data_IF_454467530005
#
_entry.id   IF_454467530005
#
_cell.length_a   1.000
_cell.length_b   1.000
_cell.length_c   1.000
_cell.angle_alpha   90.00
_cell.angle_beta   90.00
_cell.angle_gamma   90.00
#
_symmetry.space_group_name_H-M   'P 1'
#
loop_
_entity.id
_entity.type
_entity.pdbx_description
1 polymer ?
#
# COMPACT_ATOMS: atom_id res chain seq x y z
N UNK A 1 2.63 -7.54 -4.15
CA UNK A 1 1.79 -7.41 -3.11
C UNK A 1 3.46 -7.09 -2.25
N UNK A 2 2.82 -6.46 -1.24
CA UNK A 2 4.16 -5.63 -0.18
C UNK A 2 3.79 -5.60 1.22
N UNK A 3 4.22 -6.57 2.15
CA UNK A 3 3.88 -6.58 3.70
C UNK A 3 4.36 -5.36 4.23
N UNK A 4 3.81 -4.68 5.08
CA UNK A 4 3.74 -3.62 6.13
C UNK A 4 5.06 -3.92 7.68
N UNK A 5 5.87 -3.37 7.77
CA UNK A 5 6.69 -3.70 9.09
C UNK A 5 5.69 -2.78 10.55
N UNK A 6 6.38 -3.51 11.27
CA UNK A 6 6.16 -3.24 13.15
C UNK A 6 4.35 -3.07 13.14
N UNK A 7 3.83 -3.93 12.69
CA UNK A 7 2.37 -4.36 13.12
C UNK A 7 1.46 -3.18 12.53
N UNK A 8 1.76 -2.08 11.33
CA UNK A 8 1.11 -0.89 11.02
C UNK A 8 -0.02 -1.58 10.04
N UNK A 9 -1.25 -0.34 10.46
CA UNK A 9 -2.21 -1.23 9.84
C UNK A 9 -2.79 -0.81 8.11
N UNK A 10 -3.22 -2.05 7.63
CA UNK A 10 -3.42 -1.96 6.23
C UNK A 10 -4.40 -0.66 5.87
N UNK A 11 -5.16 -0.46 6.86
CA UNK A 11 -6.10 0.59 6.16
C UNK A 11 -5.81 2.23 6.17
N UNK A 12 -5.04 2.35 7.19
CA UNK A 12 -4.31 3.40 7.44
C UNK A 12 -3.32 3.56 6.69
N UNK A 13 -2.87 2.82 6.16
CA UNK A 13 -1.50 2.89 5.04
C UNK A 13 -2.21 3.60 3.91
N UNK A 14 -3.16 2.30 3.38
CA UNK A 14 -4.12 2.72 2.13
C UNK A 14 -4.94 4.38 1.96
N UNK A 15 -5.36 4.95 3.31
CA UNK A 15 -5.76 6.25 3.42
C UNK A 15 -4.97 6.97 3.21
N UNK A 16 -3.40 7.16 3.90
CA UNK A 16 -2.12 8.04 3.71
C UNK A 16 -1.22 7.88 2.71
N UNK A 17 -1.50 6.95 1.55
CA UNK A 17 -1.12 6.46 0.02
C UNK A 17 -2.24 6.89 -0.38
N UNK A 18 -3.67 7.06 -0.46
CA UNK A 18 -4.38 7.93 -1.52
C UNK A 18 -4.25 9.31 -1.11
N UNK A 19 -3.90 9.92 0.19
CA UNK A 19 -3.70 11.17 0.02
C UNK A 19 -2.63 12.09 -0.97
N UNK A 20 -1.67 10.98 -1.30
CA UNK A 20 -0.87 11.26 -2.10
C UNK A 20 -1.06 10.81 -3.49
N UNK A 21 -2.19 10.27 -3.85
CA UNK A 21 -2.58 10.32 -5.27
C UNK A 21 -2.08 8.59 -5.42
N UNK A 22 -1.88 7.83 -4.74
CA UNK A 22 -0.92 6.74 -4.67
C UNK A 22 -2.75 5.38 -4.36
N UNK A 23 -2.92 4.68 -5.24
CA UNK A 23 -3.80 4.13 -5.38
C UNK A 23 -3.05 2.46 -4.26
N UNK A 24 -3.82 1.93 -3.15
CA UNK A 24 -3.20 0.78 -3.22
C UNK A 24 -4.57 -0.24 -2.27
N UNK A 25 -4.38 -1.21 -2.13
CA UNK A 25 -5.40 -2.56 -1.55
C UNK A 25 -5.14 -2.91 -0.16
N UNK A 26 -5.70 -3.02 1.04
CA UNK A 26 -5.55 -3.68 1.69
C UNK A 26 -5.10 -5.03 1.80
N UNK A 27 -4.53 -5.86 2.18
CA UNK A 27 -3.98 -7.09 1.51
C UNK A 27 -5.30 -8.57 2.33
N UNK A 28 -6.16 -7.79 3.26
CA UNK A 28 -6.91 -8.21 4.08
C UNK A 28 -8.27 -8.22 3.29
N UNK A 29 -8.67 -7.70 2.44
CA UNK A 29 -9.57 -7.58 1.16
C UNK A 29 -9.69 -8.73 0.54
N UNK A 30 -8.30 -9.16 0.26
CA UNK A 30 -8.67 -10.57 -0.50
C UNK A 30 -8.48 -11.84 0.38
N UNK A 31 -8.40 -11.90 1.51
CA UNK A 31 -7.63 -13.09 2.70
C UNK A 31 -9.46 -13.61 3.34
N UNK A 32 -9.25 -14.86 2.55
CA UNK A 32 -10.83 -15.45 3.82
C UNK A 32 -11.14 -15.76 5.10
N UNK A 33 -9.80 -15.91 5.36
CA UNK A 33 -9.24 -16.46 6.98
C UNK A 33 -8.60 -15.02 7.58
N UNK A 34 -8.38 -14.19 8.72
CA UNK A 34 -7.66 -13.31 9.38
C UNK A 34 -6.00 -12.98 8.83
N UNK A 35 -5.44 -12.09 7.94
CA UNK A 35 -4.31 -12.39 7.65
C UNK A 35 -3.28 -11.76 8.90
N UNK A 36 -2.81 -12.61 9.67
CA UNK A 36 -1.83 -12.54 10.33
C UNK A 36 -0.61 -11.21 10.65
N UNK A 37 -0.29 -10.81 9.19
CA UNK A 37 0.48 -10.09 8.60
C UNK A 37 -0.58 -9.27 7.69
N UNK A 38 -0.42 -7.53 8.20
CA UNK A 38 -0.96 -6.65 7.67
C UNK A 38 0.28 -6.24 6.13
N UNK A 39 -0.67 -6.08 4.86
CA UNK A 39 0.52 -5.92 3.91
C UNK A 39 -0.77 -5.08 2.81
N UNK A 40 0.29 -4.92 1.72
CA UNK A 40 -0.93 -3.76 0.83
C UNK A 40 -0.85 -4.77 -0.72
N UNK A 41 -2.01 -4.42 -1.47
CA UNK A 41 -1.63 -5.17 -2.77
C UNK A 41 -1.27 -4.08 -3.60
N UNK A 42 -0.41 -3.92 -4.29
CA UNK A 42 -0.21 -2.89 -5.24
C UNK A 42 -0.97 -3.45 -6.89
N UNK A 43 -1.51 -2.77 -8.05
CA UNK A 43 -1.39 -2.77 -9.20
C UNK A 43 -0.94 -1.67 -9.78
N UNK A 44 0.14 -2.59 -11.00
CA UNK A 44 1.16 -1.83 -11.49
C UNK A 44 0.55 -1.82 -13.13
N UNK A 45 -0.38 -2.81 -13.54
CA UNK A 45 -0.49 -3.28 -15.20
C UNK A 45 -0.66 -2.44 -15.58
N UNK A 46 -1.19 -0.92 -15.40
CA UNK A 46 -1.54 0.09 -15.97
C UNK A 46 -0.76 1.03 -15.75
N UNK A 47 -0.03 1.38 -15.36
CA UNK A 47 1.01 2.52 -15.20
C UNK A 47 2.16 2.29 -15.85
N UNK A 48 2.96 3.40 -16.09
CA UNK A 48 4.22 3.03 -17.28
C UNK A 48 5.40 3.18 -15.88
N UNK A 49 6.49 3.83 -16.50
CA UNK A 49 7.34 2.65 -15.30
C UNK A 49 7.86 4.52 -14.55
N UNK A 50 7.93 5.44 -15.47
CA UNK A 50 7.93 6.90 -14.18
C UNK A 50 7.06 6.87 -13.51
N UNK A 51 5.39 6.19 -13.75
CA UNK A 51 4.19 6.43 -12.64
C UNK A 51 4.52 5.55 -11.84
N UNK A 52 5.05 4.29 -11.78
CA UNK A 52 5.54 3.53 -11.02
C UNK A 52 6.38 4.07 -10.02
N UNK A 53 7.65 4.32 -10.48
CA UNK A 53 8.71 5.11 -9.61
C UNK A 53 8.03 6.37 -8.83
N UNK A 54 7.35 7.13 -9.41
CA UNK A 54 6.25 8.47 -8.16
C UNK A 54 5.53 7.77 -7.45
N UNK A 55 4.71 6.93 -8.20
CA UNK A 55 3.67 6.08 -6.69
C UNK A 55 4.59 5.24 -5.65
N UNK A 56 5.80 4.72 -5.93
CA UNK A 56 6.34 3.88 -5.05
C UNK A 56 7.34 5.18 -3.73
N UNK A 57 7.85 6.51 -4.28
CA UNK A 57 8.49 7.18 -3.67
C UNK A 57 7.26 7.86 -2.66
N UNK A 58 6.09 8.23 -3.07
CA UNK A 58 4.93 8.74 -2.69
C UNK A 58 4.26 7.61 -1.87
N UNK A 59 4.53 6.64 -2.01
CA UNK A 59 3.64 5.79 -0.89
C UNK A 59 5.00 5.12 0.25
N UNK A 60 6.58 5.34 -0.34
CA UNK A 60 7.32 5.35 1.27
C UNK A 60 7.54 6.44 2.24
N UNK A 61 6.55 7.97 1.25
CA UNK A 61 6.34 9.01 2.83
C UNK A 61 5.53 8.92 3.19
N UNK A 62 4.01 8.50 2.57
CA UNK A 62 2.67 7.91 3.27
C UNK A 62 2.96 7.35 4.33
N UNK A 63 4.07 5.87 4.49
CA UNK A 63 4.11 4.96 5.09
C UNK A 63 5.33 5.46 6.20
N UNK A 64 5.76 6.42 5.97
CA UNK A 64 7.29 7.16 6.95
C UNK A 64 6.52 7.91 8.36
N UNK A 65 4.99 8.66 7.45
CA UNK A 65 4.21 9.48 8.55
C UNK A 65 3.44 8.84 9.09
N UNK A 66 3.76 7.24 9.38
CA UNK A 66 2.69 6.61 10.06
C UNK A 66 3.58 5.78 10.89
#
# INVERSE_FOLDING_TARGET
MGWLRGGRDAKSAAKAALQRDVEVSPLSRYGRRAVARNGLLLGFAAVDKPEIQRGVRELAIALEAL
#
